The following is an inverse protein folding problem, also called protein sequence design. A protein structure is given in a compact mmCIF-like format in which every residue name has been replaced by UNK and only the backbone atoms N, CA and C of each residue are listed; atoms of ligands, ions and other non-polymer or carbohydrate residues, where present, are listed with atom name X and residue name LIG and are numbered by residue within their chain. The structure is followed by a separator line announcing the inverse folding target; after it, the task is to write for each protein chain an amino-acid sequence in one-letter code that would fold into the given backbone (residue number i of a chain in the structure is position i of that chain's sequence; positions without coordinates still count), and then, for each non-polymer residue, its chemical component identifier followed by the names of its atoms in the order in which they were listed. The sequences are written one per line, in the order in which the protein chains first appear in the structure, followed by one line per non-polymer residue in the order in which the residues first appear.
data_IF_843984754532
#
_entry.id   IF_843984754532
#
_cell.length_a   1.000
_cell.length_b   1.000
_cell.length_c   1.000
_cell.angle_alpha   90.00
_cell.angle_beta   90.00
_cell.angle_gamma   90.00
#
_symmetry.space_group_name_H-M   'P 1'
#
loop_
_entity.id
_entity.type
_entity.pdbx_description
1 polymer ?
#
# COMPACT_ATOMS: atom_id res chain seq x y z
N UNK A 1 14.70 -1.51 23.23
CA UNK A 1 13.82 -2.35 22.85
C UNK A 1 13.15 -1.69 22.29
N UNK A 2 12.79 -1.87 20.80
CA UNK A 2 11.40 -1.86 19.98
C UNK A 2 10.60 -2.98 20.19
N UNK A 3 9.78 -2.75 21.04
CA UNK A 3 8.38 -3.63 20.77
C UNK A 3 7.86 -2.80 19.63
N UNK A 4 7.63 -4.07 18.52
CA UNK A 4 6.92 -3.71 17.21
C UNK A 4 6.03 -4.30 17.22
N UNK A 5 4.85 -3.69 17.28
CA UNK A 5 3.45 -3.46 17.55
C UNK A 5 3.16 -5.07 16.38
N UNK A 6 2.44 -6.09 16.93
CA UNK A 6 1.85 -7.39 16.42
C UNK A 6 0.69 -6.96 16.52
N UNK A 7 0.04 -5.48 16.39
CA UNK A 7 -1.26 -4.83 16.14
C UNK A 7 -1.11 -3.61 14.93
N UNK A 8 -2.17 -3.42 14.50
CA UNK A 8 -2.43 -2.57 13.64
C UNK A 8 -2.55 -1.30 14.79
N UNK A 9 -1.82 0.28 14.40
CA UNK A 9 -1.65 0.95 14.96
C UNK A 9 -3.12 2.04 14.95
N UNK A 10 -3.56 2.60 16.08
CA UNK A 10 -4.89 3.53 15.70
C UNK A 10 -4.73 4.33 15.00
N UNK A 11 -3.28 4.99 14.07
CA UNK A 11 -3.48 6.25 13.32
C UNK A 11 -3.39 5.09 11.77
N UNK A 12 -3.17 3.82 12.20
CA UNK A 12 -3.36 2.67 10.51
C UNK A 12 -5.01 2.36 10.43
N UNK A 13 -5.44 2.18 11.20
CA UNK A 13 -6.71 2.33 11.60
C UNK A 13 -7.64 3.03 10.94
N UNK A 14 -7.32 4.37 11.49
CA UNK A 14 -8.04 5.56 11.42
C UNK A 14 -8.04 5.74 9.82
N UNK A 15 -6.98 5.83 9.23
CA UNK A 15 -6.11 6.43 8.02
C UNK A 15 -7.00 5.46 7.14
N UNK A 16 -7.29 3.84 7.45
CA UNK A 16 -7.76 3.02 6.08
C UNK A 16 -9.18 3.42 6.37
N UNK A 17 -9.89 3.53 7.78
CA UNK A 17 -11.40 3.50 7.86
C UNK A 17 -12.02 5.02 6.88
N UNK A 18 -11.07 6.02 6.87
CA UNK A 18 -11.29 7.45 6.58
C UNK A 18 -11.26 7.86 4.96
N UNK A 19 -10.15 7.03 4.28
CA UNK A 19 -9.56 6.91 3.04
C UNK A 19 -10.79 6.67 1.77
N UNK A 20 -10.93 7.38 1.31
CA UNK A 20 -11.96 6.86 0.30
C UNK A 20 -11.73 6.52 -1.05
N UNK A 21 -12.32 5.06 -0.84
CA UNK A 21 -11.92 4.33 -2.30
C UNK A 21 -10.59 3.45 -1.70
N UNK A 22 -10.13 2.90 -0.29
CA UNK A 22 -9.63 2.36 0.24
C UNK A 22 -10.70 0.81 0.28
N UNK A 23 -10.29 -0.13 -0.20
CA UNK A 23 -10.81 -1.36 0.18
C UNK A 23 -10.01 -1.57 1.61
N UNK A 24 -10.19 -2.17 2.41
CA UNK A 24 -10.20 -2.33 4.03
C UNK A 24 -8.79 -3.60 3.53
N UNK A 25 -7.85 -3.41 3.75
CA UNK A 25 -6.32 -4.52 3.64
C UNK A 25 -6.67 -5.60 4.29
N UNK A 26 -7.80 -6.31 4.95
CA UNK A 26 -7.96 -7.32 5.81
C UNK A 26 -6.76 -8.60 6.23
N UNK A 27 -6.10 -8.90 4.59
CA UNK A 27 -5.05 -10.19 4.83
C UNK A 27 -4.12 -9.59 4.98
N UNK A 28 -3.55 -8.31 4.78
CA UNK A 28 -2.52 -7.44 5.05
C UNK A 28 -2.27 -6.87 6.25
N UNK A 29 -3.42 -6.41 6.89
CA UNK A 29 -3.70 -6.04 8.33
C UNK A 29 -3.79 -7.04 9.35
N UNK A 30 -4.19 -8.14 8.92
CA UNK A 30 -4.50 -9.21 9.68
C UNK A 30 -2.96 -10.39 10.31
N UNK A 31 -2.29 -10.85 8.91
CA UNK A 31 -1.35 -11.30 8.60
C UNK A 31 0.31 -10.55 9.47
N UNK A 32 0.19 -9.63 8.76
CA UNK A 32 1.65 -8.19 8.55
C UNK A 32 1.23 -6.67 8.90
N UNK A 33 0.45 -6.60 9.98
CA UNK A 33 -0.22 -5.47 10.79
C UNK A 33 1.20 -4.15 10.46
N UNK A 34 2.60 -4.80 10.61
CA UNK A 34 3.57 -3.63 10.36
C UNK A 34 4.09 -3.05 9.27
N UNK A 35 3.46 -3.52 8.36
CA UNK A 35 3.69 -3.30 6.81
C UNK A 35 2.71 -2.56 6.93
N UNK A 36 1.58 -2.36 7.79
CA UNK A 36 0.75 -1.48 7.22
C UNK A 36 0.91 -0.50 8.12
N UNK A 37 1.16 -0.68 9.29
CA UNK A 37 1.50 1.03 9.62
C UNK A 37 2.79 1.45 9.28
N UNK A 38 3.37 1.28 8.76
CA UNK A 38 4.65 1.61 8.05
C UNK A 38 4.28 2.07 6.64
N UNK A 39 3.42 1.40 5.95
CA UNK A 39 2.82 2.68 5.00
C UNK A 39 2.55 3.61 5.34
N UNK A 40 1.34 3.87 6.10
CA UNK A 40 0.80 4.48 6.88
C UNK A 40 1.67 6.11 7.43
N UNK A 41 3.15 5.56 7.75
CA UNK A 41 3.87 6.64 8.36
C UNK A 41 4.16 7.18 7.30
N UNK A 42 4.55 6.67 6.04
CA UNK A 42 5.18 6.98 4.69
C UNK A 42 3.85 7.24 3.68
N UNK A 43 2.49 7.95 4.79
CA UNK A 43 1.52 8.80 3.78
C UNK A 43 2.05 9.65 3.21
N UNK A 44 3.20 10.91 3.78
CA UNK A 44 3.37 12.17 3.71
C UNK A 44 4.78 12.17 2.33
N UNK A 45 5.26 10.83 2.41
CA UNK A 45 6.20 10.74 1.57
C UNK A 45 6.10 9.79 0.71
N UNK A 46 5.37 10.63 -0.56
CA UNK A 46 5.62 9.35 -2.01
C UNK A 46 6.41 8.76 -2.62
N UNK A 47 7.63 8.95 -2.36
CA UNK A 47 9.27 8.51 -2.99
C UNK A 47 9.34 7.51 -1.92
N UNK A 48 9.45 7.72 -1.28
CA UNK A 48 9.65 6.82 0.25
C UNK A 48 8.43 5.70 0.21
N UNK A 49 7.33 5.63 0.08
CA UNK A 49 6.29 5.35 -0.20
C UNK A 49 5.99 4.37 -1.21
N UNK A 50 6.22 4.93 -2.45
CA UNK A 50 6.56 4.29 -4.16
C UNK A 50 7.91 3.61 -3.53
N UNK A 51 9.17 3.26 -3.08
CA UNK A 51 10.21 2.53 -3.05
C UNK A 51 9.92 1.21 -2.18
N UNK A 52 8.87 1.41 -1.44
CA UNK A 52 8.60 0.87 0.15
C UNK A 52 7.59 -0.35 -0.83
N UNK A 53 7.01 0.04 -1.86
CA UNK A 53 6.04 -0.32 -2.24
C UNK A 53 6.71 -1.57 -2.87
N UNK A 54 7.24 -1.15 -3.95
CA UNK A 54 8.71 -1.63 -5.06
C UNK A 54 9.03 -2.45 -4.46
N UNK A 55 9.66 -2.81 -3.03
CA UNK A 55 10.76 -3.64 -2.14
C UNK A 55 9.30 -5.12 -1.81
N UNK A 56 8.17 -4.28 -1.60
CA UNK A 56 7.34 -5.54 -1.00
C UNK A 56 7.03 -6.55 -2.34
N UNK A 57 6.84 -5.72 -3.56
CA UNK A 57 6.65 -6.53 -4.71
C UNK A 57 7.30 -6.89 -5.74
N UNK A 58 8.85 -6.61 -5.68
CA UNK A 58 10.15 -7.15 -6.14
C UNK A 58 10.50 -8.65 -5.44
N UNK A 59 10.60 -9.31 -5.70
CA UNK A 59 11.33 -10.58 -5.31
C UNK A 59 12.81 -10.14 -5.17
N UNK A 60 13.41 -9.78 -4.62
CA UNK A 60 15.06 -9.54 -5.07
C UNK A 60 15.76 -9.99 -3.95
N UNK A 61 15.12 -11.39 -3.41
CA UNK A 61 15.76 -12.16 -2.17
C UNK A 61 14.73 -13.76 -2.34
N UNK A 62 15.43 -14.59 -3.26
CA UNK A 62 15.66 -15.06 -4.00
C UNK A 62 15.70 -16.45 -2.56
N UNK A 63 14.91 -16.68 -2.08
CA UNK A 63 14.56 -17.94 -0.76
C UNK A 63 13.78 -17.25 0.11
N UNK A 64 12.78 -15.84 -0.12
CA UNK A 64 10.91 -16.02 1.07
C UNK A 64 10.27 -16.37 0.02
N UNK A 65 9.46 -16.94 0.12
CA UNK A 65 8.06 -17.37 -0.07
C UNK A 65 7.18 -16.12 -0.31
N UNK A 66 6.93 -15.58 -1.92
CA UNK A 66 6.33 -14.34 -1.92
C UNK A 66 4.72 -14.04 -0.86
N UNK A 67 4.45 -13.19 -0.39
CA UNK A 67 2.93 -13.08 0.17
C UNK A 67 1.80 -14.29 -0.80
N UNK A 68 1.17 -14.73 0.14
CA UNK A 68 -0.35 -15.04 -0.13
C UNK A 68 -1.15 -14.70 -1.47
N UNK A 69 -2.10 -14.56 -2.27
CA UNK A 69 -2.68 -13.88 -2.88
C UNK A 69 -3.12 -13.05 -2.74
N UNK A 70 -4.12 -12.87 -1.57
CA UNK A 70 -4.82 -12.33 -0.64
C UNK A 70 -3.94 -11.22 -0.21
N UNK A 71 -2.84 -11.04 -0.12
CA UNK A 71 -2.03 -10.22 0.81
C UNK A 71 -1.34 -9.05 -0.25
N UNK A 72 -1.10 -10.06 -1.47
CA UNK A 72 -0.74 -9.14 -2.65
C UNK A 72 -1.61 -8.35 -3.37
N UNK A 73 -3.28 -8.95 -3.56
CA UNK A 73 -4.07 -7.72 -3.68
C UNK A 73 -4.65 -6.62 -2.51
N UNK A 74 -4.56 -7.25 -1.13
CA UNK A 74 -4.42 -6.16 -0.71
C UNK A 74 -3.25 -4.74 -0.67
N UNK A 75 -1.96 -5.33 -1.14
CA UNK A 75 -1.02 -4.44 -1.29
C UNK A 75 -1.21 -3.58 -2.42
N UNK A 76 -1.63 -4.31 -3.63
CA UNK A 76 -2.41 -3.59 -5.06
C UNK A 76 -3.03 -2.34 -4.54
N UNK A 77 -4.29 -2.86 -4.11
CA UNK A 77 -5.50 -2.12 -3.44
C UNK A 77 -4.67 -0.78 -3.04
N UNK A 78 -4.21 -0.76 -2.06
CA UNK A 78 -3.64 0.21 -1.37
C UNK A 78 -2.48 1.15 -2.33
N UNK A 79 -1.81 0.17 -2.98
CA UNK A 79 -0.67 1.48 -3.37
C UNK A 79 -1.30 1.85 -4.56
N UNK A 80 -2.78 1.51 -5.37
CA UNK A 80 -3.06 2.65 -6.21
C UNK A 80 -4.40 3.19 -5.32
N UNK A 81 -4.97 3.69 -4.28
CA UNK A 81 -5.44 4.25 -2.92
C UNK A 81 -4.28 5.03 -2.79
N UNK A 82 -2.92 4.88 -2.04
CA UNK A 82 -2.14 6.00 -1.78
C UNK A 82 -1.28 6.72 -2.83
N UNK A 83 -0.86 5.91 -3.84
CA UNK A 83 0.10 6.32 -5.02
C UNK A 83 -1.34 6.48 -6.25
N UNK A 84 -1.70 5.43 -6.78
CA UNK A 84 -2.53 6.35 -7.82
C UNK A 84 -2.00 5.72 -8.92
N UNK A 85 -0.63 4.91 -9.03
CA UNK A 85 0.09 4.59 -9.85
C UNK A 85 0.36 3.50 -10.73
N UNK A 86 -0.44 2.64 -9.89
CA UNK A 86 -0.75 0.83 -10.33
C UNK A 86 -1.51 1.14 -12.28
N UNK A 87 -2.68 1.55 -11.89
CA UNK A 87 -3.14 2.65 -13.17
C UNK A 87 -2.41 3.69 -13.57
N UNK A 88 -1.51 3.49 -14.46
CA UNK A 88 -1.24 4.33 -15.97
C UNK A 88 -2.30 5.20 -16.86
N UNK A 89 -3.52 4.72 -16.18
CA UNK A 89 -4.75 5.55 -16.38
C UNK A 89 -4.72 6.86 -15.65
N UNK A 90 -3.41 7.48 -15.47
CA UNK A 90 -4.42 8.98 -15.21
C UNK A 90 -5.19 9.19 -15.70
N UNK A 91 -6.62 9.27 -15.85
CA UNK A 91 -7.43 10.58 -16.71
C UNK A 91 -6.68 11.76 -16.39
N UNK A 92 -5.63 12.09 -17.29
CA UNK A 92 -5.12 13.43 -17.39
C UNK A 92 -6.65 13.61 -18.59
N UNK A 93 -7.53 14.39 -17.98
CA UNK A 93 -8.13 15.33 -18.74
C UNK A 93 -7.37 16.70 -19.97
N UNK A 94 -6.44 15.85 -19.77
CA UNK A 94 -5.61 16.81 -21.00
C UNK A 94 -5.04 16.42 -22.02
N UNK A 95 -5.58 15.14 -22.01
CA UNK A 95 -5.48 15.04 -24.06
C UNK A 95 -6.84 15.40 -24.48
N UNK A 96 -7.12 16.49 -24.98
CA UNK A 96 -7.93 17.47 -25.79
C UNK A 96 -7.38 17.03 -26.90
N UNK A 97 -8.56 15.64 -27.00
CA UNK A 97 -8.40 15.35 -28.84
C UNK A 97 -9.01 16.98 -29.64
N UNK A 98 -8.22 17.52 -29.87
CA UNK A 98 -8.33 18.53 -30.91
C UNK A 98 -9.03 17.87 -32.56
N UNK A 99 -9.85 18.79 -32.65
CA UNK A 99 -10.67 18.72 -33.53
C UNK A 99 -10.08 18.11 -34.83
#
# INVERSE_FOLDING_TARGET
MSETPDSLSPSAEHFLNNTEGVKFPKALASQYPRIVNHLVELKDDKDGLRAYFNELTHDHRGGRHGFPFDVLMDIHDLREAMLGDLTGFTLDDNNKWVS
#
